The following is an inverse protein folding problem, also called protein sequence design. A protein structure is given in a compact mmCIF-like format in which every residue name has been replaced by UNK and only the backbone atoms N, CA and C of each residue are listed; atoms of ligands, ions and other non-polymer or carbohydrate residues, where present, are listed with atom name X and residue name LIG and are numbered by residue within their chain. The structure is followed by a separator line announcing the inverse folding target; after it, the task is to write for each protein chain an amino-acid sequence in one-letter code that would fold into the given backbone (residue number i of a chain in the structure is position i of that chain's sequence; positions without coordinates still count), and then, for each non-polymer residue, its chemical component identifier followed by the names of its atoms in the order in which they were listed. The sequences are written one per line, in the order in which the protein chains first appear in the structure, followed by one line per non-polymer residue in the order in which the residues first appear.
data_IF_220106053579
#
_entry.id   IF_220106053579
#
_cell.length_a   1.000
_cell.length_b   1.000
_cell.length_c   1.000
_cell.angle_alpha   90.00
_cell.angle_beta   90.00
_cell.angle_gamma   90.00
#
_symmetry.space_group_name_H-M   'P 1'
#
loop_
_entity.id
_entity.type
_entity.pdbx_description
1 polymer ?
#
# COMPACT_ATOMS: atom_id res chain seq x y z
N UNK A 1 -16.73 -19.60 42.99
CA UNK A 1 -15.80 -20.37 42.17
C UNK A 1 -15.27 -19.72 40.98
N UNK A 2 -13.70 -19.32 41.47
CA UNK A 2 -13.43 -18.65 40.18
C UNK A 2 -12.52 -19.45 39.63
N UNK A 3 -12.01 -20.51 38.89
CA UNK A 3 -11.17 -20.94 37.99
C UNK A 3 -10.14 -19.60 37.81
N UNK A 4 -9.04 -19.03 38.10
CA UNK A 4 -8.31 -18.61 37.53
C UNK A 4 -7.37 -19.58 37.08
N UNK A 5 -7.77 -18.82 35.44
CA UNK A 5 -6.66 -19.82 34.41
C UNK A 5 -5.00 -19.29 34.63
N UNK A 6 -4.74 -20.64 35.36
CA UNK A 6 -3.17 -20.53 36.00
C UNK A 6 -2.52 -21.59 34.37
N UNK A 7 -2.64 -21.18 33.17
CA UNK A 7 -2.70 -21.67 32.04
C UNK A 7 -1.57 -21.08 31.30
N UNK A 8 -0.63 -21.37 30.14
CA UNK A 8 0.32 -20.80 29.21
C UNK A 8 -0.96 -19.90 28.65
N UNK A 9 -0.27 -18.97 28.11
CA UNK A 9 -1.37 -18.27 26.85
C UNK A 9 -0.93 -18.48 25.27
N UNK A 10 -2.36 -18.80 25.22
CA UNK A 10 -2.53 -19.10 23.52
C UNK A 10 -1.43 -18.99 22.73
N UNK A 11 -0.83 -19.72 22.13
CA UNK A 11 0.46 -19.91 21.14
C UNK A 11 -0.22 -18.54 19.62
N UNK A 12 0.66 -17.20 19.15
CA UNK A 12 0.39 -16.91 18.81
C UNK A 12 0.63 -17.38 17.26
N UNK A 13 0.07 -17.09 15.95
CA UNK A 13 0.36 -17.34 15.02
C UNK A 13 1.66 -17.12 14.13
N UNK A 14 2.45 -17.72 14.40
CA UNK A 14 4.39 -17.59 14.75
C UNK A 14 5.06 -18.88 14.16
N UNK A 15 5.80 -18.44 13.35
CA UNK A 15 6.47 -19.99 12.99
C UNK A 15 7.57 -20.55 14.19
N UNK A 16 7.45 -21.85 14.02
CA UNK A 16 7.90 -22.60 15.02
C UNK A 16 9.69 -21.96 15.77
N UNK A 17 10.22 -21.09 14.77
CA UNK A 17 11.60 -20.97 14.65
C UNK A 17 11.36 -19.58 15.37
N UNK A 18 10.46 -18.65 15.86
CA UNK A 18 10.29 -17.82 15.86
C UNK A 18 9.72 -18.05 17.97
N UNK A 19 8.64 -18.93 17.62
CA UNK A 19 7.96 -18.98 19.13
C UNK A 19 8.59 -19.79 20.28
N UNK A 20 9.79 -20.61 19.77
CA UNK A 20 10.39 -21.68 20.63
C UNK A 20 11.37 -20.59 21.40
N UNK A 21 12.05 -19.75 20.63
CA UNK A 21 12.93 -18.93 21.39
C UNK A 21 12.45 -18.11 22.46
N UNK A 22 11.23 -17.51 22.46
CA UNK A 22 10.25 -16.51 23.02
C UNK A 22 10.17 -17.09 24.26
N UNK A 23 9.39 -18.57 23.87
CA UNK A 23 8.94 -19.42 25.27
C UNK A 23 9.95 -19.62 26.43
N UNK A 24 11.26 -19.64 25.59
CA UNK A 24 12.27 -20.10 26.89
C UNK A 24 12.82 -18.60 27.37
N UNK A 25 12.59 -17.23 26.78
CA UNK A 25 12.70 -15.85 27.95
C UNK A 25 12.59 -16.08 29.25
N UNK A 26 13.09 -15.03 29.64
CA UNK A 26 12.53 -14.73 31.12
C UNK A 26 11.53 -14.05 30.96
N UNK A 27 10.41 -13.40 31.80
CA UNK A 27 9.30 -12.29 31.43
C UNK A 27 10.14 -10.82 31.22
N UNK A 28 11.47 -10.45 31.87
CA UNK A 28 12.16 -8.91 31.73
C UNK A 28 12.18 -9.24 30.44
N UNK A 29 12.92 -10.28 30.08
CA UNK A 29 13.22 -10.14 28.25
C UNK A 29 11.85 -9.93 27.49
N UNK A 30 10.87 -10.62 27.76
CA UNK A 30 10.04 -10.85 26.90
C UNK A 30 9.30 -9.58 27.01
N UNK A 31 9.41 -8.85 28.18
CA UNK A 31 8.62 -7.04 28.35
C UNK A 31 9.51 -6.11 26.99
N UNK A 32 11.16 -6.51 27.27
CA UNK A 32 12.06 -5.76 26.30
C UNK A 32 11.68 -6.03 24.95
N UNK A 33 10.96 -7.44 24.11
CA UNK A 33 10.81 -7.97 22.51
C UNK A 33 9.73 -7.24 22.57
N UNK A 34 8.67 -7.04 23.54
CA UNK A 34 7.23 -7.01 23.42
C UNK A 34 6.96 -5.29 23.32
N UNK A 35 8.28 -4.22 24.38
CA UNK A 35 8.47 -2.92 23.37
C UNK A 35 8.96 -2.94 21.94
N UNK A 36 10.39 -3.54 21.75
CA UNK A 36 10.80 -3.53 20.59
C UNK A 36 9.86 -3.69 19.51
N UNK A 37 9.62 -4.77 19.67
CA UNK A 37 8.29 -5.67 18.70
C UNK A 37 7.30 -4.28 18.35
N UNK A 38 6.49 -3.73 19.27
CA UNK A 38 5.77 -2.28 19.04
C UNK A 38 6.35 -1.46 18.63
N UNK A 39 7.50 -0.52 18.57
CA UNK A 39 8.12 0.54 18.13
C UNK A 39 8.55 0.38 16.70
N UNK A 40 9.17 -1.05 16.21
CA UNK A 40 9.34 -1.65 15.34
C UNK A 40 8.34 -1.49 14.14
N UNK A 41 6.97 -2.30 14.51
CA UNK A 41 5.85 -2.15 13.98
C UNK A 41 5.25 0.07 13.60
N UNK A 42 5.30 0.60 14.57
CA UNK A 42 5.10 1.79 14.11
C UNK A 42 6.06 2.30 13.44
N UNK A 43 7.45 1.68 13.29
CA UNK A 43 8.26 2.50 12.56
C UNK A 43 8.08 2.29 11.45
N UNK A 44 7.72 1.06 10.92
CA UNK A 44 7.21 0.31 9.67
C UNK A 44 6.06 0.97 8.74
N UNK A 45 4.95 1.18 10.16
CA UNK A 45 4.02 1.60 9.45
C UNK A 45 3.90 3.16 9.02
N UNK A 46 5.09 3.80 9.71
CA UNK A 46 5.43 4.84 9.15
C UNK A 46 6.18 5.00 8.16
N UNK A 47 7.10 3.85 7.76
CA UNK A 47 8.16 3.83 6.35
C UNK A 47 7.20 3.79 5.34
N UNK A 48 6.24 2.78 5.64
CA UNK A 48 5.07 2.81 4.51
C UNK A 48 4.57 3.83 3.98
N UNK A 49 3.82 4.59 5.23
CA UNK A 49 3.52 6.32 4.51
C UNK A 49 4.28 7.04 3.76
N UNK A 50 5.73 6.61 4.66
CA UNK A 50 6.38 7.63 3.70
C UNK A 50 6.60 7.31 2.28
N UNK A 51 6.69 5.73 2.23
CA UNK A 51 7.13 5.18 0.50
C UNK A 51 5.46 5.27 -0.19
N UNK A 52 4.26 5.82 0.29
CA UNK A 52 2.96 6.18 -0.21
C UNK A 52 3.38 7.62 -0.66
N UNK A 53 3.65 8.90 0.36
CA UNK A 53 3.91 9.90 -0.10
C UNK A 53 4.62 10.38 -1.00
N UNK A 54 5.58 9.54 -1.16
CA UNK A 54 6.99 9.50 -1.61
C UNK A 54 6.49 9.28 -2.89
N UNK A 55 5.72 7.90 -3.62
CA UNK A 55 5.47 7.84 -4.60
C UNK A 55 4.64 8.59 -5.20
N UNK A 56 3.32 9.12 -4.50
CA UNK A 56 2.31 9.75 -4.94
C UNK A 56 3.43 11.47 -5.58
N UNK A 57 4.26 11.95 -4.77
CA UNK A 57 4.62 12.59 -4.97
C UNK A 57 5.57 12.46 -6.32
N UNK A 58 6.09 11.46 -6.77
CA UNK A 58 7.19 11.01 -8.05
C UNK A 58 6.03 10.74 -9.19
N UNK A 59 4.67 10.06 -8.77
CA UNK A 59 4.22 9.03 -10.21
C UNK A 59 2.74 10.09 -10.52
N UNK A 60 2.18 10.95 -9.22
CA UNK A 60 0.66 11.62 -9.56
C UNK A 60 0.58 12.59 -10.60
N UNK A 61 -0.39 12.25 -10.95
CA UNK A 61 -0.96 13.20 -12.07
C UNK A 61 -1.26 14.58 -11.87
N UNK A 62 -0.40 15.17 -12.15
CA UNK A 62 -0.56 17.13 -12.11
C UNK A 62 -1.68 17.47 -12.92
N UNK A 63 -2.05 18.57 -12.22
CA UNK A 63 -3.80 19.58 -12.72
C UNK A 63 -4.02 19.25 -14.60
N UNK A 64 -2.37 19.62 -15.10
CA UNK A 64 -2.44 19.23 -16.71
C UNK A 64 -2.92 18.17 -17.13
N UNK A 65 -2.28 16.58 -16.44
CA UNK A 65 -2.50 15.78 -16.52
C UNK A 65 -4.05 15.65 -16.60
N UNK A 66 -5.03 15.73 -15.49
CA UNK A 66 -6.12 15.33 -15.13
C UNK A 66 -7.04 15.97 -16.07
N UNK A 67 -6.50 17.31 -16.66
CA UNK A 67 -7.53 18.04 -17.85
C UNK A 67 -7.28 17.25 -18.67
N UNK A 68 -6.08 16.93 -19.20
CA UNK A 68 -5.55 15.83 -20.59
C UNK A 68 -7.17 14.59 -20.19
N UNK A 69 -7.10 13.99 -19.52
CA UNK A 69 -7.67 12.95 -18.94
C UNK A 69 -9.63 13.09 -19.66
N UNK A 70 -9.85 14.82 -18.56
CA UNK A 70 -11.06 15.34 -19.06
C UNK A 70 -11.19 15.52 -20.36
N UNK A 71 -10.84 16.22 -20.51
CA UNK A 71 -10.89 16.52 -21.91
C UNK A 71 -10.93 15.11 -23.31
N UNK A 72 -10.25 14.07 -22.68
CA UNK A 72 -10.90 12.61 -23.80
C UNK A 72 -11.92 12.31 -22.86
N UNK A 73 -12.57 12.50 -22.28
CA UNK A 73 -13.92 12.02 -21.82
C UNK A 73 -12.91 10.79 -20.62
N UNK A 74 -12.06 10.40 -20.31
CA UNK A 74 -11.76 9.68 -19.36
C UNK A 74 -12.81 10.18 -17.61
N UNK A 75 -12.97 9.39 -17.35
CA UNK A 75 -13.35 9.08 -15.87
C UNK A 75 -11.83 9.24 -15.25
N UNK A 76 -11.81 10.08 -14.31
CA UNK A 76 -11.28 10.40 -13.19
C UNK A 76 -11.70 10.09 -11.67
N UNK A 77 -12.85 9.58 -11.82
CA UNK A 77 -13.90 9.08 -10.45
C UNK A 77 -13.48 7.37 -10.30
N UNK A 78 -12.74 7.03 -8.58
CA UNK A 78 -12.49 5.77 -8.78
C UNK A 78 -13.77 5.10 -8.71
N UNK A 79 -14.96 5.31 -8.74
CA UNK A 79 -16.47 4.71 -8.44
C UNK A 79 -16.94 4.36 -9.91
N UNK A 80 -16.20 4.91 -10.94
CA UNK A 80 -16.37 4.66 -12.16
C UNK A 80 -15.53 3.25 -12.97
N UNK A 81 -14.83 2.88 -11.73
CA UNK A 81 -14.33 1.43 -12.07
C UNK A 81 -14.25 0.32 -11.19
N UNK A 82 -14.63 -0.84 -11.57
CA UNK A 82 -15.45 -2.00 -10.83
C UNK A 82 -14.16 -2.43 -9.57
N UNK A 83 -12.69 -2.36 -10.57
CA UNK A 83 -11.49 -2.72 -8.67
C UNK A 83 -11.14 -1.75 -7.82
N UNK A 84 -11.29 -0.77 -8.52
CA UNK A 84 -10.58 0.80 -7.97
C UNK A 84 -11.38 0.96 -6.63
N UNK A 85 -10.90 0.82 -4.80
CA UNK A 85 -11.23 1.04 -4.27
C UNK A 85 -11.78 2.78 -4.10
N UNK A 86 -12.80 3.40 -3.62
CA UNK A 86 -13.59 4.22 -3.55
C UNK A 86 -12.78 5.66 -2.49
N UNK A 87 -11.59 4.94 -1.88
CA UNK A 87 -10.71 5.85 -0.42
C UNK A 87 -9.44 5.02 -0.73
N UNK A 88 -8.48 6.39 -0.83
CA UNK A 88 -6.94 5.79 -1.02
C UNK A 88 -6.36 5.27 -2.14
N UNK A 89 -7.27 5.17 -3.11
CA UNK A 89 -6.91 5.24 -4.93
C UNK A 89 -6.80 6.40 -5.29
N UNK A 90 -5.32 6.59 -6.48
CA UNK A 90 -4.97 8.11 -6.80
C UNK A 90 -4.51 7.31 -8.32
N UNK A 91 -4.55 8.21 -9.13
CA UNK A 91 -4.18 8.07 -10.42
C UNK A 91 -2.62 8.47 -10.91
N UNK A 92 -1.88 7.58 -11.20
CA UNK A 92 -0.70 7.49 -11.73
C UNK A 92 -0.34 7.95 -12.96
N UNK A 93 0.94 8.63 -13.27
CA UNK A 93 1.38 8.79 -14.53
C UNK A 93 2.69 7.83 -15.06
N UNK A 94 2.81 7.22 -16.06
CA UNK A 94 4.01 6.19 -16.63
C UNK A 94 4.30 7.12 -17.64
N UNK A 95 5.80 7.38 -17.54
CA UNK A 95 6.33 8.12 -19.28
C UNK A 95 7.48 7.22 -19.75
N UNK A 96 6.70 6.11 -20.72
CA UNK A 96 7.69 5.29 -21.18
C UNK A 96 8.65 5.35 -22.10
N UNK A 97 8.19 6.71 -22.92
CA UNK A 97 9.08 6.95 -24.17
C UNK A 97 8.33 9.29 -24.57
N UNK A 98 9.88 9.36 -24.13
CA UNK A 98 9.65 11.04 -24.29
C UNK A 98 10.84 11.61 -25.96
N UNK A 99 10.25 11.76 -26.69
CA UNK A 99 10.80 12.53 -27.76
C UNK A 99 10.75 13.80 -27.86
N UNK A 100 11.81 14.64 -28.86
CA UNK A 100 11.46 16.05 -29.19
C UNK A 100 10.00 16.53 -30.09
N UNK A 101 8.99 14.85 -30.33
CA UNK A 101 7.64 15.25 -31.04
C UNK A 101 6.59 14.16 -30.22
N UNK A 102 6.83 13.55 -29.48
CA UNK A 102 5.79 13.00 -28.95
C UNK A 102 6.25 12.25 -27.35
N UNK A 103 5.07 12.14 -26.34
CA UNK A 103 5.55 11.77 -25.21
C UNK A 103 4.30 10.73 -25.09
N UNK A 104 4.91 9.68 -24.85
CA UNK A 104 4.22 8.43 -24.52
C UNK A 104 3.76 8.56 -23.02
N UNK A 105 2.05 8.48 -22.45
CA UNK A 105 1.98 8.21 -21.23
C UNK A 105 1.10 7.46 -20.91
N UNK A 106 0.96 6.69 -19.91
CA UNK A 106 0.37 5.97 -19.72
C UNK A 106 -0.53 6.49 -18.23
N UNK A 107 -2.08 6.24 -17.98
CA UNK A 107 -2.58 6.68 -17.01
C UNK A 107 -2.81 5.07 -16.26
N UNK A 108 -3.00 5.11 -14.77
CA UNK A 108 -3.17 3.98 -13.96
C UNK A 108 -3.45 4.32 -12.69
N UNK A 109 -4.72 3.73 -12.17
CA UNK A 109 -5.12 3.78 -10.96
C UNK A 109 -4.10 3.22 -9.91
N UNK A 110 -4.14 3.19 -8.19
CA UNK A 110 -2.91 3.00 -8.17
C UNK A 110 -3.53 2.99 -6.72
N UNK A 111 -3.54 1.86 -5.77
CA UNK A 111 -3.78 1.62 -4.21
C UNK A 111 -3.31 0.91 -3.66
N UNK A 112 -3.22 0.47 -2.31
CA UNK A 112 -2.64 -0.30 -1.53
C UNK A 112 -3.48 -1.02 -1.14
N UNK A 113 -2.97 -3.16 -0.95
CA UNK A 113 -3.76 -3.90 -0.78
C UNK A 113 -3.44 -4.51 0.32
N UNK A 114 -3.17 -4.34 1.38
CA UNK A 114 -2.58 -5.06 2.56
C UNK A 114 -1.11 -4.46 2.19
N UNK A 115 -0.32 -5.34 2.22
CA UNK A 115 1.33 -5.29 1.69
C UNK A 115 1.67 -4.77 0.38
N UNK A 116 0.49 -5.28 -0.43
CA UNK A 116 0.74 -5.36 -2.20
C UNK A 116 0.19 -4.02 -2.56
N UNK A 117 0.95 -3.30 -4.08
CA UNK A 117 0.28 -2.02 -4.58
C UNK A 117 -0.44 -3.34 -5.82
N UNK A 118 -1.36 -2.34 -6.07
CA UNK A 118 -2.31 -3.00 -7.09
C UNK A 118 -2.57 -1.48 -7.88
N UNK A 119 -2.83 -2.04 -9.13
CA UNK A 119 -3.16 -0.67 -10.11
C UNK A 119 -4.33 -1.49 -11.28
N UNK A 120 -4.80 -0.62 -11.85
CA UNK A 120 -5.77 -0.74 -12.64
C UNK A 120 -5.59 0.54 -13.91
N UNK A 121 -6.17 -0.22 -15.13
CA UNK A 121 -5.46 0.73 -16.82
C UNK A 121 -6.64 1.68 -16.85
N UNK A 122 -6.08 2.94 -16.70
CA UNK A 122 -6.92 4.18 -17.31
C UNK A 122 -7.45 4.55 -18.80
N UNK A 123 -5.83 5.10 -19.01
CA UNK A 123 -5.84 5.96 -20.81
C UNK A 123 -4.07 5.54 -20.75
N UNK A 124 -3.92 5.63 -22.48
CA UNK A 124 -4.86 5.61 -23.28
C UNK A 124 -5.58 4.61 -23.74
N UNK A 125 -7.15 4.69 -23.60
CA UNK A 125 -7.46 3.74 -25.10
C UNK A 125 -7.22 3.46 -26.15
N UNK A 126 -7.43 1.53 -26.34
CA UNK A 126 -6.56 1.31 -27.42
C UNK A 126 -6.93 2.32 -28.92
N UNK A 127 -6.14 2.75 -29.83
CA UNK A 127 -6.77 3.32 -30.71
C UNK A 127 -7.51 2.56 -31.87
N UNK A 128 -7.82 1.38 -31.70
CA UNK A 128 -8.61 0.11 -32.51
C UNK A 128 -10.26 0.64 -32.23
N UNK A 129 -10.49 1.15 -31.60
CA UNK A 129 -12.48 1.57 -31.69
C UNK A 129 -12.58 2.63 -32.97
#
# INVERSE_FOLDING_TARGET
MSEESSGKPPAPDLPKYLREPLEKQSPERLETVATYAQELADWKRQERQDELERRRAEEEVDEEQLAELKDREVSTDPEDYEDVPASGAYITVKTTKQTDQKKYKYYYWQWREGDSWKNEYIAPVNPQQ
#
